data_IF_360391012979
#
_entry.id   IF_360391012979
#
_cell.length_a   1.000
_cell.length_b   1.000
_cell.length_c   1.000
_cell.angle_alpha   90.00
_cell.angle_beta   90.00
_cell.angle_gamma   90.00
#
_symmetry.space_group_name_H-M   'P 1'
#
loop_
_entity.id
_entity.type
_entity.pdbx_description
1 polymer ?
#
# COMPACT_ATOMS: atom_id res chain seq x y z
N UNK A 1 -2.92 -4.10 6.64
CA UNK A 1 -1.73 -2.96 7.67
C UNK A 1 -1.74 -1.38 7.51
N UNK A 2 -1.28 -1.08 6.41
CA UNK A 2 -1.15 1.00 6.37
C UNK A 2 -1.91 1.54 6.86
N UNK A 3 -3.12 1.39 6.59
CA UNK A 3 -4.51 1.81 6.90
C UNK A 3 -4.40 1.52 8.97
N UNK A 4 -4.25 0.75 9.17
CA UNK A 4 -4.59 0.41 10.38
C UNK A 4 -3.67 1.42 11.61
N UNK A 5 -2.25 1.42 11.31
CA UNK A 5 -1.09 1.69 11.53
C UNK A 5 -1.31 3.70 11.78
N UNK A 6 -1.54 4.13 10.57
CA UNK A 6 -2.26 5.64 10.10
C UNK A 6 -3.59 5.85 10.93
N UNK A 7 -4.52 4.79 11.13
CA UNK A 7 -5.80 5.34 12.14
C UNK A 7 -5.30 5.18 13.06
N UNK A 8 -4.59 4.45 13.84
CA UNK A 8 -3.87 4.51 15.12
C UNK A 8 -3.14 5.47 15.65
N UNK A 9 -2.08 6.34 15.00
CA UNK A 9 -1.28 7.25 15.13
C UNK A 9 -2.75 8.58 14.98
N UNK A 10 -3.38 8.34 14.33
CA UNK A 10 -4.28 9.83 14.26
C UNK A 10 -5.83 9.08 15.27
N UNK A 11 -5.50 7.97 16.13
CA UNK A 11 -6.56 7.89 16.98
C UNK A 11 -8.27 7.81 16.44
N UNK A 12 -8.17 6.99 15.14
CA UNK A 12 -9.40 6.69 14.68
C UNK A 12 -9.42 5.52 14.47
N UNK A 13 -10.61 4.73 13.36
CA UNK A 13 -10.70 3.87 12.88
C UNK A 13 -10.19 3.53 11.53
N UNK A 14 -9.86 2.39 10.99
CA UNK A 14 -8.82 2.16 9.55
C UNK A 14 -10.01 2.20 8.43
N UNK A 15 -11.37 3.03 8.28
CA UNK A 15 -12.42 2.69 7.58
C UNK A 15 -12.07 4.44 7.32
N UNK A 16 -11.54 5.02 8.28
CA UNK A 16 -11.47 6.13 7.51
C UNK A 16 -9.96 6.72 7.06
N UNK A 17 -9.11 5.67 6.81
CA UNK A 17 -7.55 5.35 6.08
C UNK A 17 -8.06 4.66 4.78
N UNK A 18 -8.00 5.52 3.91
CA UNK A 18 -7.79 4.85 2.17
C UNK A 18 -6.81 5.01 1.25
N UNK A 19 -6.73 4.26 0.16
CA UNK A 19 -5.08 5.00 -0.49
C UNK A 19 -4.26 4.98 -0.19
N UNK A 20 -3.72 3.73 0.60
CA UNK A 20 -2.10 3.17 0.78
C UNK A 20 -1.61 2.22 -0.03
N UNK A 21 -0.83 2.49 -0.46
CA UNK A 21 -0.02 1.71 -1.54
C UNK A 21 1.55 1.07 -1.00
N UNK A 22 1.38 -0.55 -1.42
CA UNK A 22 2.92 -1.25 -1.38
C UNK A 22 3.08 -1.51 -2.63
N UNK A 23 4.32 -0.80 -2.41
CA UNK A 23 5.26 -0.93 -3.81
C UNK A 23 6.16 -2.45 -3.83
N UNK A 24 6.75 -2.70 -4.84
CA UNK A 24 7.68 -4.48 -5.21
C UNK A 24 7.15 -5.56 -4.30
N UNK A 25 7.68 -6.32 -4.27
CA UNK A 25 7.47 -7.82 -3.68
C UNK A 25 7.12 -8.03 -3.02
N UNK A 26 6.30 -9.15 -2.21
CA UNK A 26 5.46 -9.09 -1.51
C UNK A 26 6.92 -9.81 -0.31
N UNK A 27 7.76 -9.11 0.50
CA UNK A 27 8.62 -9.44 0.95
C UNK A 27 9.20 -8.56 2.12
N UNK A 28 10.48 -8.69 3.31
CA UNK A 28 10.94 -8.02 4.08
C UNK A 28 11.01 -5.94 3.58
N UNK A 29 11.17 -6.27 2.51
CA UNK A 29 12.08 -5.14 1.81
C UNK A 29 10.85 -4.32 0.89
N UNK A 30 9.68 -4.73 1.40
CA UNK A 30 8.32 -4.05 0.66
C UNK A 30 8.01 -2.27 1.01
N UNK A 31 7.76 -1.68 -0.02
CA UNK A 31 7.67 -0.27 0.30
C UNK A 31 6.59 0.42 0.17
N UNK A 32 6.12 0.74 1.74
CA UNK A 32 4.65 1.28 1.71
C UNK A 32 4.85 2.60 1.04
N UNK A 33 4.00 3.05 0.34
CA UNK A 33 3.95 5.01 0.42
C UNK A 33 2.79 5.31 0.32
N UNK A 34 2.56 6.42 1.51
CA UNK A 34 1.82 6.69 1.84
C UNK A 34 1.52 8.43 0.65
N UNK A 35 2.28 9.04 0.03
CA UNK A 35 1.52 10.29 -0.55
C UNK A 35 0.43 10.44 -1.37
N UNK A 36 -0.69 9.23 -1.76
CA UNK A 36 -1.86 9.49 -1.95
C UNK A 36 -2.98 8.77 -1.22
N UNK A 37 -2.72 9.17 0.32
CA UNK A 37 -3.47 8.08 1.17
C UNK A 37 -4.17 9.59 1.56
N UNK A 38 -5.50 8.84 1.88
CA UNK A 38 -6.23 9.86 2.04
C UNK A 38 -6.60 9.66 3.27
N UNK A 39 -7.39 10.47 4.52
CA UNK A 39 -7.92 10.08 5.91
C UNK A 39 -8.78 11.55 6.14
N UNK A 40 -10.64 10.64 6.67
CA UNK A 40 -11.36 11.53 6.61
C UNK A 40 -11.32 12.23 7.94
N UNK A 41 -10.95 13.17 8.20
CA UNK A 41 -10.94 14.06 9.12
C UNK A 41 -12.26 15.07 9.31
N UNK A 42 -13.24 14.92 10.41
CA UNK A 42 -14.06 15.45 10.51
C UNK A 42 -15.19 16.05 9.84
N UNK A 43 -15.37 14.90 8.82
CA UNK A 43 -16.15 14.80 7.40
C UNK A 43 -15.79 14.99 6.27
N UNK A 44 -14.16 15.78 6.19
CA UNK A 44 -13.36 16.15 5.17
C UNK A 44 -12.48 15.16 4.81
N UNK A 45 -11.95 15.26 3.53
CA UNK A 45 -11.27 13.76 3.26
C UNK A 45 -9.70 15.19 3.09
N UNK A 46 -8.63 14.92 3.78
CA UNK A 46 -7.52 15.33 3.46
C UNK A 46 -6.31 14.64 3.05
N UNK A 47 -5.29 14.92 2.56
CA UNK A 47 -3.83 14.14 2.62
C UNK A 47 -3.13 13.53 3.59
N UNK A 48 -2.59 12.43 4.15
CA UNK A 48 -1.87 11.99 5.53
C UNK A 48 -1.35 13.16 6.02
N UNK A 49 -0.12 14.01 5.25
CA UNK A 49 0.80 14.45 5.11
C UNK A 49 -0.19 15.65 5.90
N UNK A 50 -0.83 16.68 5.63
CA UNK A 50 -1.94 17.33 6.64
C UNK A 50 -2.54 17.10 7.54
N UNK A 51 -3.01 15.74 7.50
CA UNK A 51 -3.60 15.04 8.66
C UNK A 51 -2.80 14.71 10.09
N UNK A 52 -1.35 14.49 10.42
CA UNK A 52 -0.46 14.04 10.82
C UNK A 52 0.74 14.98 10.78
N UNK A 53 1.13 15.49 9.96
CA UNK A 53 2.16 16.90 10.04
C UNK A 53 3.20 16.24 10.71
N UNK A 54 3.73 15.17 10.62
CA UNK A 54 5.11 14.40 11.05
C UNK A 54 5.54 13.59 10.02
N UNK A 55 6.25 14.13 8.73
CA UNK A 55 6.80 13.76 7.51
C UNK A 55 7.87 12.91 8.25
N UNK A 56 8.64 13.06 9.10
CA UNK A 56 9.87 12.39 10.00
C UNK A 56 9.28 10.79 10.35
N UNK A 57 8.29 10.90 10.76
CA UNK A 57 7.58 9.85 11.27
C UNK A 57 7.03 8.89 9.94
N UNK A 58 6.36 9.44 8.92
CA UNK A 58 6.23 8.95 7.47
C UNK A 58 7.11 8.57 6.63
N UNK A 59 8.11 8.89 6.59
CA UNK A 59 9.49 8.92 5.70
C UNK A 59 10.45 7.81 6.54
N UNK A 60 9.89 7.37 8.20
CA UNK A 60 11.11 6.98 8.62
C UNK A 60 10.56 5.79 9.28
N UNK A 61 10.09 6.18 10.93
CA UNK A 61 9.25 4.88 11.71
C UNK A 61 8.61 4.13 11.27
N UNK A 62 7.39 4.35 10.01
CA UNK A 62 6.01 4.24 9.59
C UNK A 62 6.41 3.19 8.43
N UNK A 63 7.59 3.46 7.98
CA UNK A 63 8.15 2.42 6.58
C UNK A 63 8.94 1.31 7.63
N UNK A 64 9.52 1.76 8.11
CA UNK A 64 10.24 0.69 9.25
C UNK A 64 9.51 -0.41 9.61
N UNK A 65 8.24 0.20 10.67
CA UNK A 65 7.41 -0.90 11.36
C UNK A 65 6.58 -1.67 10.28
N UNK A 66 6.00 -0.75 9.22
CA UNK A 66 5.52 -1.29 7.81
C UNK A 66 6.44 -3.04 7.31
N UNK A 67 8.01 -2.75 7.40
CA UNK A 67 8.70 -3.56 7.02
C UNK A 67 8.91 -4.71 7.74
N UNK A 68 8.71 -4.64 9.42
CA UNK A 68 8.93 -5.30 10.63
C UNK A 68 7.80 -6.31 10.97
N UNK A 69 6.50 -5.70 10.29
CA UNK A 69 5.24 -5.68 10.96
C UNK A 69 5.38 -7.90 10.55
N UNK A 70 5.71 -8.31 9.96
CA UNK A 70 5.46 -9.95 9.03
C UNK A 70 6.55 -10.45 10.98
N UNK A 71 7.71 -9.67 11.04
CA UNK A 71 8.33 -9.83 12.27
C UNK A 71 7.57 -10.14 13.60
N UNK A 72 7.13 -9.20 13.91
CA UNK A 72 6.38 -8.32 14.98
C UNK A 72 5.53 -9.52 15.73
N UNK A 73 4.64 -10.06 14.60
CA UNK A 73 3.43 -10.32 14.53
C UNK A 73 3.96 -11.72 15.12
N UNK A 74 5.07 -12.40 14.64
CA UNK A 74 5.46 -13.68 15.14
C UNK A 74 5.91 -13.52 16.32
N UNK A 75 6.44 -12.75 17.23
CA UNK A 75 7.28 -12.34 18.48
C UNK A 75 5.75 -12.03 19.22
N UNK A 76 4.68 -11.74 18.88
CA UNK A 76 3.90 -11.25 20.13
C UNK A 76 2.43 -12.50 20.43
N UNK A 77 2.35 -13.06 19.44
CA UNK A 77 1.40 -14.00 19.52
C UNK A 77 2.06 -15.50 19.09
N UNK A 78 2.27 -16.64 19.82
CA UNK A 78 2.82 -18.04 19.22
C UNK A 78 1.64 -18.42 18.25
N UNK A 79 1.11 -17.39 17.19
CA UNK A 79 -0.30 -17.77 16.55
C UNK A 79 -0.04 -16.74 15.11
N UNK A 80 -0.09 -17.69 13.99
CA UNK A 80 0.46 -17.05 12.79
C UNK A 80 -0.50 -15.58 12.47
N UNK A 81 -0.10 -14.89 11.60
CA UNK A 81 -0.88 -13.51 11.41
C UNK A 81 -2.41 -14.20 9.99
N UNK A 82 -2.78 -15.40 10.66
CA UNK A 82 -4.02 -16.09 9.88
C UNK A 82 -5.13 -15.35 9.72
N UNK A 83 -5.95 -14.33 10.69
CA UNK A 83 -7.03 -13.82 10.84
C UNK A 83 -6.66 -12.32 9.70
N UNK A 84 -5.50 -11.91 10.21
CA UNK A 84 -5.34 -10.45 8.91
C UNK A 84 -4.82 -10.80 7.18
N UNK A 85 -4.53 -11.75 7.27
CA UNK A 85 -3.99 -12.38 6.14
C UNK A 85 -5.26 -12.83 5.31
N UNK A 86 -6.51 -13.16 6.30
CA UNK A 86 -8.04 -14.47 5.63
C UNK A 86 -8.80 -12.75 5.36
N UNK A 87 -8.61 -11.48 6.55
CA UNK A 87 -9.45 -10.58 5.75
C UNK A 87 -8.83 -10.02 4.66
N UNK A 88 -7.27 -9.67 4.03
CA UNK A 88 -6.44 -9.48 3.55
C UNK A 88 -7.31 -9.67 2.13
N UNK A 89 -7.33 -11.45 1.75
CA UNK A 89 -7.58 -12.19 1.00
C UNK A 89 -9.08 -11.90 0.74
N UNK A 90 -9.85 -11.87 2.00
CA UNK A 90 -11.25 -11.93 1.37
C UNK A 90 -11.62 -9.90 0.58
N UNK A 91 -11.34 -9.14 1.44
CA UNK A 91 -11.26 -7.70 0.91
C UNK A 91 -10.47 -7.67 -0.87
N UNK A 92 -9.42 -8.26 -0.97
CA UNK A 92 -8.94 -8.32 -2.18
C UNK A 92 -9.70 -9.16 -3.42
N UNK A 93 -10.19 -10.37 -3.03
CA UNK A 93 -11.23 -10.70 -3.87
C UNK A 93 -12.42 -9.86 -3.97
N UNK A 94 -12.67 -9.69 -2.99
CA UNK A 94 -14.56 -8.35 -3.08
C UNK A 94 -13.78 -7.72 -4.53
N UNK A 95 -13.10 -6.84 -3.90
CA UNK A 95 -12.70 -5.72 -4.45
C UNK A 95 -12.05 -5.99 -5.89
N UNK A 96 -11.67 -7.16 -6.41
CA UNK A 96 -10.79 -7.76 -7.92
C UNK A 96 -12.40 -8.31 -8.27
N UNK A 97 -13.50 -8.89 -7.89
CA UNK A 97 -14.85 -9.51 -8.23
C UNK A 97 -15.91 -8.18 -8.76
N UNK A 98 -16.15 -7.37 -8.13
CA UNK A 98 -16.95 -6.37 -7.57
C UNK A 98 -16.67 -4.77 -7.90
N UNK A 99 -15.67 -4.94 -7.83
CA UNK A 99 -14.60 -2.85 -8.12
C UNK A 99 -14.37 -2.59 -6.80
N UNK A 100 -13.31 -1.65 -7.32
CA UNK A 100 -12.82 -0.54 -6.33
C UNK A 100 -14.39 0.42 -6.16
N UNK A 101 -14.31 0.24 -4.64
CA UNK A 101 -14.95 1.91 -4.07
C UNK A 101 -15.08 2.99 -4.84
N UNK A 102 -15.70 4.27 -5.45
CA UNK A 102 -15.58 5.28 -5.96
C UNK A 102 -14.48 6.71 -5.39
N UNK A 103 -13.42 6.67 -6.01
CA UNK A 103 -12.18 7.51 -5.15
C UNK A 103 -11.24 6.85 -4.66
N UNK A 104 -11.67 5.60 -4.68
CA UNK A 104 -10.34 4.54 -3.65
C UNK A 104 -10.16 2.84 -4.96
N UNK A 105 -8.64 3.00 -4.16
CA UNK A 105 -7.54 1.92 -5.05
C UNK A 105 -7.27 0.66 -4.30
N UNK A 106 -6.63 -0.24 -4.51
CA UNK A 106 -5.99 -1.45 -4.27
C UNK A 106 -4.65 -1.00 -4.53
N UNK A 107 -3.70 -1.49 -3.56
CA UNK A 107 -2.58 -2.05 -4.05
C UNK A 107 -2.24 -3.78 -4.43
N UNK A 108 -2.03 -3.96 -5.49
CA UNK A 108 -2.36 -5.70 -6.24
C UNK A 108 -0.95 -5.62 -7.16
N UNK A 109 -0.54 -7.35 -6.58
CA UNK A 109 0.83 -7.80 -7.72
C UNK A 109 0.43 -8.22 -8.92
N UNK A 110 0.46 -7.23 -9.95
CA UNK A 110 -0.07 -7.51 -11.58
C UNK A 110 1.35 -7.65 -12.57
N UNK A 111 1.13 -8.52 -13.48
CA UNK A 111 2.32 -8.11 -14.39
C UNK A 111 2.08 -6.94 -14.80
N UNK A 112 3.32 -6.51 -14.69
CA UNK A 112 3.82 -5.09 -15.41
C UNK A 112 3.76 -5.14 -17.14
N UNK A 113 2.67 -3.99 -17.38
CA UNK A 113 2.25 -3.85 -19.04
C UNK A 113 2.03 -2.19 -19.10
N UNK A 114 3.19 -1.72 -19.59
CA UNK A 114 2.92 -0.20 -20.17
C UNK A 114 2.66 0.67 -18.87
N UNK A 115 2.87 0.30 -17.67
CA UNK A 115 2.70 0.87 -16.53
C UNK A 115 3.19 2.88 -16.58
N UNK A 116 3.05 3.60 -15.83
CA UNK A 116 3.44 5.09 -15.60
C UNK A 116 4.49 5.49 -14.69
N UNK A 117 5.02 3.79 -13.98
CA UNK A 117 6.16 4.14 -12.85
C UNK A 117 7.26 3.97 -13.47
N UNK A 118 7.39 3.73 -14.83
CA UNK A 118 9.28 3.44 -15.69
C UNK A 118 9.30 1.70 -15.01
N UNK A 119 8.45 1.03 -14.74
CA UNK A 119 8.86 -0.19 -14.08
C UNK A 119 8.73 -1.33 -15.29
N UNK A 120 9.82 -1.86 -15.69
CA UNK A 120 9.98 -3.04 -16.83
C UNK A 120 8.60 -3.61 -17.37
N UNK A 121 8.17 -3.76 -18.48
CA UNK A 121 6.85 -4.79 -18.61
C UNK A 121 7.65 -6.27 -18.11
N UNK A 122 6.63 -7.46 -18.11
CA UNK A 122 6.79 -8.39 -17.97
C UNK A 122 7.27 -8.96 -15.98
N UNK A 123 7.27 -7.96 -15.48
CA UNK A 123 8.02 -8.31 -14.04
C UNK A 123 6.40 -8.07 -13.07
N UNK A 124 6.10 -9.52 -12.59
CA UNK A 124 4.99 -8.57 -10.94
C UNK A 124 5.68 -8.22 -10.20
N UNK A 125 4.86 -7.22 -10.14
CA UNK A 125 4.99 -6.08 -9.28
C UNK A 125 3.80 -5.42 -8.56
N UNK A 126 4.04 -5.12 -7.50
CA UNK A 126 2.51 -4.37 -6.57
C UNK A 126 2.61 -3.21 -7.26
N UNK A 127 1.33 -2.62 -7.97
CA UNK A 127 0.80 -1.43 -8.28
C UNK A 127 -0.53 -0.75 -7.48
N UNK A 128 -1.03 0.67 -7.28
CA UNK A 128 -1.92 0.82 -7.02
C UNK A 128 -2.94 0.90 -8.16
N UNK A 129 -3.98 -0.04 -8.11
CA UNK A 129 -4.87 0.08 -9.64
C UNK A 129 -6.35 0.67 -9.18
N UNK A 130 -7.31 0.62 -9.69
CA UNK A 130 -8.32 0.98 -9.72
C UNK A 130 -8.82 -0.28 -10.53
N UNK A 131 -9.86 -1.08 -10.08
CA UNK A 131 -11.09 -2.40 -10.51
C UNK A 131 -12.41 -1.55 -10.68
N UNK A 132 -12.48 -1.82 -12.17
CA UNK A 132 -13.66 -1.79 -13.13
C UNK A 132 -14.26 -2.72 -13.89
N UNK A 133 -15.36 -3.10 -13.90
CA UNK A 133 -15.56 -4.10 -14.68
C UNK A 133 -14.65 -5.14 -14.63
N UNK A 134 -14.45 -6.03 -13.42
CA UNK A 134 -13.26 -6.80 -13.78
C UNK A 134 -11.99 -6.85 -14.73
N UNK A 135 -11.55 -5.25 -15.13
CA UNK A 135 -10.67 -4.91 -15.33
C UNK A 135 -9.69 -4.08 -14.29
N UNK A 136 -8.47 -4.27 -14.55
CA UNK A 136 -7.57 -3.04 -13.77
C UNK A 136 -7.42 -1.61 -14.79
N UNK A 137 -6.93 -0.88 -14.10
CA UNK A 137 -6.43 0.26 -14.55
C UNK A 137 -5.84 0.68 -13.69
N UNK A 138 -4.09 1.50 -13.77
CA UNK A 138 -2.92 2.02 -13.58
C UNK A 138 -3.57 3.16 -12.39
N UNK A 139 -3.39 3.41 -11.51
CA UNK A 139 -3.61 4.89 -10.70
C UNK A 139 -2.91 5.40 -11.17
N UNK A 140 -3.22 7.28 -11.82
CA UNK A 140 -1.99 8.28 -12.05
C UNK A 140 -2.20 8.99 -10.61
N UNK A 141 -1.04 9.38 -10.07
CA UNK A 141 -0.87 9.74 -8.92
C UNK A 141 0.67 10.26 -8.48
N UNK A 142 0.67 11.15 -8.12
CA UNK A 142 1.90 12.06 -7.05
C UNK A 142 2.76 11.64 -6.64
N UNK A 143 4.15 10.66 -7.41
CA UNK A 143 5.67 9.81 -6.75
C UNK A 143 5.94 10.71 -6.21
N UNK A 144 6.91 11.59 -5.07
CA UNK A 144 7.72 12.37 -4.90
C UNK A 144 8.91 11.78 -5.47
N UNK A 145 10.61 12.76 -5.51
CA UNK A 145 11.34 12.29 -5.32
C UNK A 145 11.85 10.92 -4.67
N UNK A 146 11.66 10.63 -3.41
CA UNK A 146 12.06 9.86 -2.49
C UNK A 146 11.33 8.50 -2.80
N UNK A 147 10.08 8.60 -2.84
CA UNK A 147 9.04 7.26 -3.57
C UNK A 147 9.72 7.16 -4.89
N UNK A 148 10.07 7.86 -5.95
CA UNK A 148 10.80 7.08 -7.20
C UNK A 148 11.83 6.09 -6.45
N UNK A 149 13.31 6.96 -5.95
CA UNK A 149 14.43 6.41 -6.11
C UNK A 149 13.65 4.98 -4.99
N UNK A 150 12.72 4.93 -4.27
CA UNK A 150 12.28 3.65 -3.23
C UNK A 150 11.62 2.50 -4.31
N UNK A 151 10.75 3.13 -5.08
CA UNK A 151 10.28 2.19 -6.32
C UNK A 151 10.84 1.34 -7.09
N UNK A 152 12.40 2.77 -7.53
CA UNK A 152 13.40 1.95 -8.42
C UNK A 152 14.20 0.57 -7.93
N UNK A 153 14.17 1.27 -6.91
CA UNK A 153 15.22 0.39 -6.01
C UNK A 153 14.36 -1.19 -5.94
N UNK A 154 13.47 -1.15 -5.18
CA UNK A 154 12.46 -2.51 -5.65
C UNK A 154 12.19 -3.00 -6.75
N UNK A 155 11.76 -2.38 -7.74
CA UNK A 155 11.50 -2.64 -8.99
C UNK A 155 13.38 -3.73 -9.48
N UNK A 156 14.58 -2.95 -9.39
CA UNK A 156 15.48 -3.77 -9.65
C UNK A 156 15.66 -5.28 -8.62
N UNK A 157 15.51 -5.21 -7.51
CA UNK A 157 14.99 -6.46 -6.65
C UNK A 157 14.65 -7.29 -6.84
N UNK A 158 12.87 -7.17 -7.76
CA UNK A 158 12.40 -7.95 -7.75
C UNK A 158 12.41 -8.78 -9.70
N UNK A 159 13.87 -7.90 -10.35
CA UNK A 159 14.52 -8.88 -11.69
C UNK A 159 15.49 -10.07 -11.01
N UNK A 160 15.81 -9.65 -9.90
CA UNK A 160 16.86 -10.68 -9.39
C UNK A 160 16.13 -11.94 -8.82
N UNK A 161 15.07 -11.91 -8.47
CA UNK A 161 14.46 -13.00 -7.77
C UNK A 161 13.83 -13.91 -9.04
N UNK A 162 13.57 -13.45 -10.13
CA UNK A 162 13.09 -14.64 -11.49
C UNK A 162 14.49 -14.74 -12.19
#
# INVERSE_FOLDING_TARGET
>A
MPKIEIALKLGMTANNVKNATIWGNHSSNQYTDVNLVKVKLQGKEVVVYEALKDDSWLMGEFITTMQQCGNAVIKSQNLSSAMSAAKAISDHVSDMCLGTPKGEFMATGITSDGNLYGILNDLLYSFPVVIKNKTWKFVEGFVNDFSHKKIDLKAAESKCCL
#
